data_IF_563326725386
#
_entry.id   IF_563326725386
#
_cell.length_a   1.000
_cell.length_b   1.000
_cell.length_c   1.000
_cell.angle_alpha   90.00
_cell.angle_beta   90.00
_cell.angle_gamma   90.00
#
_symmetry.space_group_name_H-M   'P 1'
#
loop_
_entity.id
_entity.type
_entity.pdbx_description
1 polymer ?
#
# COMPACT_ATOMS: atom_id res chain seq x y z
N UNK A 1 -29.90 -25.68 -8.78
CA UNK A 1 -29.48 -24.42 -7.68
C UNK A 1 -27.66 -25.22 -7.53
N UNK A 2 -27.24 -24.29 -8.07
CA UNK A 2 -25.41 -24.70 -7.80
C UNK A 2 -25.21 -24.33 -6.14
N UNK A 3 -25.51 -25.17 -5.23
CA UNK A 3 -24.95 -24.41 -4.24
C UNK A 3 -23.18 -24.08 -4.19
N UNK A 4 -23.22 -22.86 -4.01
CA UNK A 4 -22.22 -21.66 -3.63
C UNK A 4 -21.51 -22.13 -2.87
N UNK A 5 -20.62 -22.93 -2.16
CA UNK A 5 -20.22 -23.43 -1.13
C UNK A 5 -19.28 -22.17 -0.70
N UNK A 6 -19.87 -21.66 0.90
CA UNK A 6 -19.46 -20.67 1.07
C UNK A 6 -18.25 -20.55 1.62
N UNK A 7 -17.52 -19.72 1.51
CA UNK A 7 -16.20 -19.73 2.29
C UNK A 7 -15.90 -18.79 3.29
N UNK A 8 -15.33 -18.96 4.17
CA UNK A 8 -14.85 -18.89 5.25
C UNK A 8 -13.48 -18.59 5.68
N UNK A 9 -12.40 -17.03 5.79
CA UNK A 9 -11.69 -17.16 6.03
C UNK A 9 -11.27 -16.78 7.67
N UNK A 10 -9.84 -17.50 8.12
CA UNK A 10 -9.52 -17.17 9.18
C UNK A 10 -8.28 -16.75 9.44
N UNK A 11 -7.65 -15.43 9.40
CA UNK A 11 -6.16 -14.91 9.65
C UNK A 11 -5.97 -14.99 11.13
N UNK A 12 -4.83 -15.83 11.14
CA UNK A 12 -3.96 -16.09 12.34
C UNK A 12 -3.19 -14.90 12.64
N UNK A 13 -3.51 -13.91 13.52
CA UNK A 13 -2.76 -13.06 13.65
C UNK A 13 -2.19 -12.39 15.30
N UNK A 14 -2.17 -13.56 15.92
CA UNK A 14 -2.37 -13.48 17.56
C UNK A 14 -0.64 -13.42 18.20
N UNK A 15 0.60 -13.73 16.75
CA UNK A 15 1.61 -13.98 16.96
C UNK A 15 2.33 -12.57 17.45
N UNK A 16 3.32 -13.03 19.18
CA UNK A 16 3.99 -12.45 19.82
C UNK A 16 5.37 -11.09 18.60
N UNK A 17 5.56 -11.82 17.53
CA UNK A 17 6.57 -11.19 16.53
C UNK A 17 8.15 -10.09 17.69
N UNK A 18 8.14 -11.38 18.57
CA UNK A 18 9.43 -10.77 19.43
C UNK A 18 10.73 -10.46 18.35
N UNK A 19 10.90 -11.48 17.25
CA UNK A 19 11.57 -11.18 16.37
C UNK A 19 12.21 -9.86 15.65
N UNK A 20 10.81 -9.25 15.55
CA UNK A 20 11.03 -7.67 14.99
C UNK A 20 11.35 -7.09 15.43
N UNK A 21 11.68 -6.96 17.10
CA UNK A 21 12.14 -5.81 18.23
C UNK A 21 11.75 -4.78 17.96
N UNK A 22 10.06 -4.54 18.05
CA UNK A 22 9.52 -3.43 17.46
C UNK A 22 7.87 -3.23 18.76
N UNK A 23 8.25 -1.77 18.82
CA UNK A 23 6.78 -1.80 19.85
C UNK A 23 5.51 -2.01 18.94
N UNK A 24 5.50 -1.92 17.54
CA UNK A 24 4.11 -1.92 16.89
C UNK A 24 4.19 -3.46 16.27
N UNK A 25 3.12 -3.86 16.66
CA UNK A 25 2.73 -5.25 16.43
C UNK A 25 3.07 -6.02 15.09
N UNK A 26 3.66 -6.37 14.96
CA UNK A 26 4.11 -7.69 13.37
C UNK A 26 3.40 -7.93 12.36
N UNK A 27 2.07 -7.88 12.50
CA UNK A 27 1.03 -7.66 11.11
C UNK A 27 0.76 -6.29 10.68
N UNK A 28 1.47 -4.91 11.16
CA UNK A 28 1.35 -3.82 11.09
C UNK A 28 2.52 -3.02 10.29
N UNK A 29 3.43 -3.64 10.12
CA UNK A 29 4.74 -3.32 9.67
C UNK A 29 4.34 -3.29 8.09
N UNK A 30 4.88 -2.45 7.38
CA UNK A 30 4.13 -2.06 6.33
C UNK A 30 5.22 -2.82 5.02
N UNK A 31 4.56 -3.29 4.08
CA UNK A 31 5.28 -3.63 2.71
C UNK A 31 4.42 -2.56 1.08
N UNK A 32 5.25 -2.40 0.51
CA UNK A 32 4.27 -1.59 -0.50
C UNK A 32 3.75 -0.41 0.01
N UNK A 33 3.33 0.14 1.15
CA UNK A 33 2.91 0.80 1.37
C UNK A 33 1.64 0.73 2.61
N UNK A 34 1.13 -0.92 2.37
CA UNK A 34 0.31 -1.45 3.11
C UNK A 34 0.92 -2.35 4.21
N UNK A 35 0.23 -2.39 5.45
CA UNK A 35 0.54 -3.41 7.12
C UNK A 35 0.26 -4.74 6.19
N UNK A 36 1.24 -5.80 6.66
CA UNK A 36 1.65 -7.14 6.12
C UNK A 36 0.26 -7.64 6.33
N UNK A 37 -0.82 -7.42 7.36
CA UNK A 37 -2.31 -8.19 6.87
C UNK A 37 -3.30 -7.67 6.21
N UNK A 38 -3.25 -6.38 5.52
CA UNK A 38 -3.68 -5.69 4.81
C UNK A 38 -3.72 -6.94 3.40
N UNK A 39 -2.09 -7.34 2.84
CA UNK A 39 -2.48 -7.85 1.63
C UNK A 39 -2.93 -9.35 2.02
N UNK A 40 -3.19 -9.87 3.30
CA UNK A 40 -3.66 -11.25 3.50
C UNK A 40 -4.92 -10.65 3.43
N UNK A 41 -6.00 -9.85 3.93
CA UNK A 41 -6.90 -9.75 4.15
C UNK A 41 -7.45 -9.28 2.19
N UNK A 42 -7.09 -8.19 1.49
CA UNK A 42 -7.42 -7.97 0.26
C UNK A 42 -7.46 -9.93 -0.72
N UNK A 43 -6.13 -10.51 -0.46
CA UNK A 43 -6.34 -12.18 -0.56
C UNK A 43 -7.46 -13.00 -0.03
N UNK A 44 -8.19 -12.67 0.72
CA UNK A 44 -9.23 -13.19 1.19
C UNK A 44 -10.74 -12.48 0.66
N UNK A 45 -11.08 -11.41 0.01
CA UNK A 45 -11.26 -10.68 -0.88
C UNK A 45 -11.35 -11.41 -2.20
N UNK A 46 -10.24 -11.31 -2.41
CA UNK A 46 -10.26 -11.78 -3.99
C UNK A 46 -10.44 -13.14 -4.47
N UNK A 47 -10.20 -14.15 -3.10
CA UNK A 47 -10.63 -15.37 -3.42
C UNK A 47 -12.19 -15.76 -2.75
N UNK A 48 -12.94 -14.53 -3.47
CA UNK A 48 -14.56 -14.77 -2.49
C UNK A 48 -14.60 -15.29 -1.23
N UNK A 49 -14.13 -14.61 -0.32
CA UNK A 49 -14.26 -15.00 0.98
C UNK A 49 -15.72 -14.33 1.39
N UNK A 50 -17.07 -15.07 1.78
CA UNK A 50 -18.00 -14.35 2.31
C UNK A 50 -18.17 -14.06 3.54
N UNK A 51 -17.14 -14.37 4.79
CA UNK A 51 -16.79 -13.98 6.03
C UNK A 51 -15.41 -14.06 6.17
N UNK A 52 -14.69 -13.32 6.80
CA UNK A 52 -13.35 -13.17 7.01
C UNK A 52 -13.42 -12.65 8.79
N UNK A 53 -12.48 -13.88 9.63
CA UNK A 53 -12.25 -13.70 11.13
C UNK A 53 -10.98 -13.23 11.04
N UNK A 54 -10.65 -12.34 11.73
CA UNK A 54 -9.35 -12.29 12.19
C UNK A 54 -8.94 -12.58 13.93
N UNK A 55 -7.63 -13.40 13.53
CA UNK A 55 -7.90 -13.99 15.19
C UNK A 55 -6.25 -13.20 15.77
N UNK A 56 -6.85 -12.02 16.98
CA UNK A 56 -5.41 -11.26 17.32
C UNK A 56 -5.37 -11.26 18.54
N UNK A 57 -3.97 -10.93 18.95
CA UNK A 57 -3.54 -11.00 20.42
C UNK A 57 -4.63 -9.75 21.30
N UNK A 58 -4.89 -8.98 22.25
CA UNK A 58 -5.73 -8.65 23.05
C UNK A 58 -4.93 -7.21 22.61
N UNK A 59 -4.25 -6.77 22.85
CA UNK A 59 -3.64 -5.66 22.81
C UNK A 59 -3.37 -5.04 20.75
N UNK A 60 -3.66 -5.75 20.17
CA UNK A 60 -3.60 -4.98 18.82
C UNK A 60 -5.41 -4.96 18.38
N UNK A 61 -6.33 -5.60 18.89
CA UNK A 61 -7.65 -5.55 18.52
C UNK A 61 -8.53 -4.45 18.36
N UNK A 62 -8.13 -3.30 19.49
CA UNK A 62 -8.59 -2.48 19.28
C UNK A 62 -7.99 -1.04 18.01
N UNK A 63 -6.82 -1.32 17.73
CA UNK A 63 -6.02 -0.72 17.06
C UNK A 63 -6.62 -1.02 14.89
N UNK A 64 -7.11 -2.68 15.33
CA UNK A 64 -7.35 -3.19 13.87
C UNK A 64 -8.97 -2.34 13.91
N UNK A 65 -9.88 -2.74 14.50
CA UNK A 65 -11.45 -2.47 14.71
C UNK A 65 -11.40 -0.84 14.42
N UNK A 66 -10.28 0.08 15.03
CA UNK A 66 -10.85 1.53 14.69
C UNK A 66 -10.11 1.22 13.50
N UNK A 67 -9.48 0.91 12.60
CA UNK A 67 -8.83 0.73 11.32
C UNK A 67 -9.72 0.84 10.02
N UNK A 68 -10.33 -0.52 10.63
CA UNK A 68 -11.51 -1.36 9.40
C UNK A 68 -12.75 -1.81 10.03
N UNK A 69 -13.04 -1.00 11.55
CA UNK A 69 -14.79 -0.98 11.89
C UNK A 69 -14.97 -2.53 11.87
N UNK A 70 -16.02 -3.01 12.16
CA UNK A 70 -17.09 -3.98 11.89
C UNK A 70 -16.82 -5.04 10.58
N UNK A 71 -16.48 -4.69 9.45
CA UNK A 71 -16.26 -5.11 7.96
C UNK A 71 -15.78 -6.67 8.59
N UNK A 72 -15.14 -6.87 9.03
CA UNK A 72 -14.34 -8.14 9.55
C UNK A 72 -14.92 -9.16 10.76
N UNK A 73 -15.26 -10.12 11.52
CA UNK A 73 -14.66 -10.71 12.91
C UNK A 73 -13.29 -10.24 13.27
N UNK A 74 -13.69 -10.60 14.83
CA UNK A 74 -12.68 -10.18 15.22
C UNK A 74 -12.81 -11.31 16.64
N UNK A 75 -11.61 -12.23 16.98
CA UNK A 75 -11.55 -13.42 17.82
C UNK A 75 -10.49 -12.88 18.52
N UNK A 76 -10.32 -12.81 20.08
CA UNK A 76 -9.11 -12.58 21.08
C UNK A 76 -8.50 -14.10 20.82
N UNK A 77 -7.05 -14.38 20.79
CA UNK A 77 -6.13 -15.53 21.62
C UNK A 77 -5.76 -14.83 22.66
N UNK A 78 -6.62 -14.64 24.20
CA UNK A 78 -5.83 -14.14 25.07
C UNK A 78 -4.34 -14.74 25.58
N UNK A 79 -4.74 -16.23 25.13
CA UNK A 79 -3.47 -17.38 25.57
C UNK A 79 -2.50 -17.76 24.35
N UNK A 80 -1.23 -17.64 23.91
CA UNK A 80 -0.92 -18.33 23.01
C UNK A 80 -0.37 -19.88 22.59
N UNK A 81 -1.31 -20.38 22.92
CA UNK A 81 -1.60 -22.18 22.93
C UNK A 81 -1.37 -22.69 22.22
N UNK A 82 -0.65 -21.96 20.72
CA UNK A 82 -0.82 -22.19 19.80
C UNK A 82 -2.18 -22.21 18.12
N UNK A 83 -1.21 -22.48 17.24
CA UNK A 83 -2.11 -22.40 15.75
C UNK A 83 -3.63 -23.19 15.88
N UNK A 84 -3.79 -24.32 16.54
CA UNK A 84 -4.97 -24.75 16.29
C UNK A 84 -5.96 -24.39 17.66
N UNK A 85 -5.82 -23.56 19.10
CA UNK A 85 -6.34 -22.68 19.51
C UNK A 85 -6.73 -21.36 18.98
N UNK A 86 -5.87 -21.22 18.02
CA UNK A 86 -5.87 -19.72 17.64
C UNK A 86 -7.42 -19.98 16.78
N UNK A 87 -7.17 -21.05 16.22
CA UNK A 87 -8.62 -21.38 15.05
C UNK A 87 -9.87 -21.77 16.09
N UNK A 88 -10.05 -22.24 17.33
CA UNK A 88 -10.93 -22.43 17.84
C UNK A 88 -11.73 -21.33 18.58
N UNK A 89 -10.71 -19.67 18.51
CA UNK A 89 -11.50 -18.42 19.14
C UNK A 89 -12.33 -18.10 17.88
N UNK A 90 -11.79 -18.79 16.29
CA UNK A 90 -12.75 -18.15 15.20
C UNK A 90 -14.04 -18.94 15.46
N UNK A 91 -14.12 -19.94 15.48
CA UNK A 91 -15.51 -21.26 15.70
C UNK A 91 -16.76 -19.95 15.67
N UNK A 92 -16.99 -19.61 16.71
CA UNK A 92 -18.17 -18.75 17.01
C UNK A 92 -18.57 -17.91 15.88
N UNK A 93 -17.63 -17.26 15.03
CA UNK A 93 -17.88 -16.12 14.31
C UNK A 93 -18.23 -16.73 13.08
N UNK A 94 -17.85 -18.20 12.75
CA UNK A 94 -17.84 -18.94 11.38
C UNK A 94 -18.82 -20.50 11.33
N UNK A 95 -18.79 -21.10 12.74
CA UNK A 95 -19.68 -21.91 12.41
C UNK A 95 -21.26 -22.02 11.87
N UNK A 96 -22.04 -22.91 11.53
CA UNK A 96 -22.80 -22.42 10.71
C UNK A 96 -23.31 -21.63 9.40
N UNK A 97 -22.58 -20.91 9.42
CA UNK A 97 -22.40 -20.27 8.09
C UNK A 97 -21.57 -20.21 7.22
N UNK A 98 -20.46 -20.58 7.15
CA UNK A 98 -19.45 -21.08 5.98
C UNK A 98 -19.60 -22.67 5.79
N UNK A 99 -19.30 -23.12 4.30
CA UNK A 99 -19.13 -24.56 4.09
C UNK A 99 -17.94 -25.18 3.54
N UNK A 100 -16.74 -23.83 3.74
CA UNK A 100 -15.50 -24.39 3.74
C UNK A 100 -14.43 -23.07 4.58
N UNK A 101 -13.63 -24.00 5.44
CA UNK A 101 -12.42 -23.21 6.26
C UNK A 101 -11.26 -22.45 5.63
N UNK A 102 -10.47 -21.22 5.11
CA UNK A 102 -9.44 -21.32 4.82
C UNK A 102 -9.09 -20.99 5.87
N UNK A 103 -7.72 -21.10 6.32
CA UNK A 103 -6.74 -20.58 7.21
C UNK A 103 -5.87 -19.83 6.59
N UNK A 104 -5.12 -18.71 6.91
CA UNK A 104 -4.45 -17.80 6.52
C UNK A 104 -3.60 -17.71 7.57
N UNK A 105 -2.28 -17.20 7.90
CA UNK A 105 -1.42 -16.35 8.30
C UNK A 105 -1.28 -14.33 8.17
N UNK A 106 -1.43 -13.49 8.78
CA UNK A 106 -1.71 -12.27 8.77
C UNK A 106 -0.14 -11.73 8.50
N UNK A 107 1.19 -12.38 8.50
CA UNK A 107 2.45 -12.17 8.51
C UNK A 107 2.82 -12.80 6.94
N UNK A 108 1.58 -13.69 5.93
CA UNK A 108 2.36 -14.24 5.03
C UNK A 108 1.74 -13.16 3.53
N UNK A 109 2.00 -11.87 3.08
CA UNK A 109 1.77 -11.31 2.72
C UNK A 109 1.98 -12.13 1.14
N UNK A 110 2.60 -12.47 0.50
CA UNK A 110 2.99 -13.31 -0.67
C UNK A 110 1.93 -14.03 -1.42
N UNK A 111 1.55 -14.68 -0.42
CA UNK A 111 0.39 -16.05 -1.11
C UNK A 111 -0.66 -15.31 -2.70
N UNK A 112 -0.93 -16.19 -3.36
CA UNK A 112 -1.68 -15.46 -4.50
C UNK A 112 -2.99 -16.10 -4.68
N UNK A 113 -3.91 -15.39 -5.48
CA UNK A 113 -5.22 -16.09 -5.19
C UNK A 113 -5.05 -17.35 -6.33
N UNK A 114 -4.36 -17.67 -7.25
CA UNK A 114 -4.70 -18.83 -8.03
C UNK A 114 -4.02 -19.87 -7.13
N UNK A 115 -2.89 -19.57 -6.10
CA UNK A 115 -2.88 -20.55 -5.53
C UNK A 115 -3.78 -21.05 -4.10
N UNK A 116 -4.57 -20.08 -3.66
CA UNK A 116 -5.14 -20.33 -2.97
C UNK A 116 -6.83 -20.62 -3.48
N UNK A 117 -6.94 -20.75 -4.78
CA UNK A 117 -8.33 -21.32 -5.85
C UNK A 117 -7.39 -22.86 -5.87
N UNK A 118 -6.32 -22.92 -6.89
CA UNK A 118 -6.00 -24.51 -6.57
C UNK A 118 -6.60 -25.52 -5.29
N UNK A 119 -6.07 -24.97 -4.14
CA UNK A 119 -6.31 -25.30 -2.67
C UNK A 119 -8.00 -25.61 -2.54
N UNK A 120 -8.77 -24.59 -3.10
CA UNK A 120 -10.11 -24.93 -3.18
C UNK A 120 -10.44 -26.09 -4.22
N UNK A 121 -10.17 -26.07 -4.85
CA UNK A 121 -10.79 -27.03 -6.33
C UNK A 121 -9.98 -28.38 -5.72
N UNK A 122 -9.00 -28.60 -4.88
CA UNK A 122 -8.53 -29.43 -4.66
C UNK A 122 -9.34 -30.09 -3.45
N UNK A 123 -10.18 -29.18 -2.51
CA UNK A 123 -11.03 -29.39 -1.37
C UNK A 123 -12.42 -30.45 -2.11
N UNK A 124 -12.57 -29.79 -2.88
CA UNK A 124 -13.65 -30.38 -4.20
C UNK A 124 -13.65 -31.71 -4.29
N UNK A 125 -12.40 -32.42 -4.20
CA UNK A 125 -12.37 -33.86 -4.56
C UNK A 125 -13.31 -34.78 -3.99
N UNK A 126 -13.68 -35.71 -4.30
CA UNK A 126 -14.30 -36.82 -3.13
C UNK A 126 -13.71 -37.39 -2.06
N UNK A 127 -14.03 -37.42 -1.00
CA UNK A 127 -13.64 -37.75 0.11
C UNK A 127 -12.70 -37.11 0.79
N UNK A 128 -11.90 -35.96 0.11
CA UNK A 128 -11.21 -35.33 0.88
C UNK A 128 -11.99 -34.26 1.77
N UNK A 129 -11.03 -33.66 3.21
CA UNK A 129 -11.74 -33.11 3.95
C UNK A 129 -11.01 -31.98 4.19
N UNK A 130 -9.46 -31.80 3.95
CA UNK A 130 -8.56 -30.53 3.91
C UNK A 130 -7.54 -30.98 2.55
N UNK A 131 -7.40 -29.80 2.58
CA UNK A 131 -5.63 -29.67 1.69
C UNK A 131 -4.86 -28.63 2.02
N UNK A 132 -3.70 -28.92 2.34
CA UNK A 132 -2.87 -28.29 2.62
C UNK A 132 -1.89 -27.61 1.59
N UNK A 133 -1.29 -26.61 1.89
CA UNK A 133 -0.39 -26.13 0.55
C UNK A 133 1.12 -26.86 1.28
N UNK A 134 1.94 -27.02 -0.01
CA UNK A 134 3.63 -27.33 0.31
C UNK A 134 3.59 -26.46 -0.44
N UNK A 135 5.63 -26.42 -0.38
CA UNK A 135 6.45 -26.24 -1.57
C UNK A 135 7.93 -26.35 -1.00
N UNK A 136 8.62 -26.31 -2.00
CA UNK A 136 9.92 -27.13 -2.23
C UNK A 136 11.13 -25.91 -2.02
N UNK A 137 11.36 -25.51 -0.73
CA UNK A 137 12.67 -24.94 -0.31
C UNK A 137 14.13 -24.91 -1.09
N UNK A 138 15.15 -23.63 -1.49
CA UNK A 138 16.24 -24.18 -1.77
C UNK A 138 16.99 -24.94 -0.11
N UNK A 139 16.59 -25.03 1.07
CA UNK A 139 17.06 -25.33 2.06
C UNK A 139 15.57 -25.78 2.93
N UNK A 140 14.78 -26.88 2.98
CA UNK A 140 14.13 -27.37 3.39
C UNK A 140 13.85 -27.34 5.47
N UNK A 141 15.52 -27.09 5.83
CA UNK A 141 15.54 -26.56 7.44
C UNK A 141 14.67 -26.00 8.16
N UNK A 142 13.55 -26.75 9.01
CA UNK A 142 12.45 -25.55 10.28
C UNK A 142 12.14 -25.77 9.84
N UNK A 143 11.34 -26.29 8.68
CA UNK A 143 10.17 -26.61 8.12
C UNK A 143 9.46 -28.59 8.68
N UNK A 144 7.98 -28.80 8.64
CA UNK A 144 7.85 -30.07 8.65
C UNK A 144 7.82 -30.55 7.47
N UNK A 145 8.00 -31.96 7.23
CA UNK A 145 8.29 -32.25 6.55
C UNK A 145 7.10 -33.42 5.61
N UNK A 146 6.57 -33.45 4.25
CA UNK A 146 5.39 -33.88 4.10
C UNK A 146 5.81 -35.67 3.15
N UNK A 147 5.13 -36.24 4.18
CA UNK A 147 5.10 -38.18 4.11
C UNK A 147 4.66 -38.44 2.94
N UNK A 148 4.84 -38.91 1.89
CA UNK A 148 3.58 -39.38 1.16
C UNK A 148 3.84 -40.85 0.99
N UNK A 149 2.74 -41.60 0.60
CA UNK A 149 2.72 -43.22 0.16
C UNK A 149 3.58 -43.35 -1.43
N UNK A 150 3.40 -44.82 -1.92
CA UNK A 150 4.02 -44.81 -3.24
C UNK A 150 2.55 -44.30 -4.36
N UNK A 151 1.57 -44.42 -3.65
CA UNK A 151 0.06 -43.36 -4.37
C UNK A 151 0.22 -42.02 -4.16
N UNK A 152 1.55 -41.02 -4.02
CA UNK A 152 1.70 -40.02 -3.58
C UNK A 152 0.89 -39.64 -2.82
N UNK A 153 -0.51 -39.68 -1.90
CA UNK A 153 -0.90 -39.40 -1.28
C UNK A 153 -0.49 -38.82 0.47
N UNK A 154 -0.66 -38.13 0.65
CA UNK A 154 -0.12 -37.27 2.00
C UNK A 154 -0.50 -38.64 2.98
N UNK A 155 0.33 -39.26 4.17
CA UNK A 155 0.40 -39.57 5.47
C UNK A 155 0.97 -39.25 6.31
N UNK A 156 1.60 -38.62 6.37
CA UNK A 156 2.22 -37.55 7.90
C UNK A 156 2.21 -36.03 7.42
N UNK A 157 2.92 -35.26 8.07
CA UNK A 157 3.43 -34.10 8.67
C UNK A 157 4.57 -34.47 9.45
N UNK A 158 6.05 -34.17 9.45
CA UNK A 158 6.85 -34.93 10.12
C UNK A 158 7.73 -33.42 10.15
N UNK A 159 7.78 -32.53 11.82
CA UNK A 159 8.38 -31.85 11.82
C UNK A 159 9.97 -32.14 12.03
N UNK A 160 10.89 -31.13 11.49
CA UNK A 160 11.99 -31.30 11.37
C UNK A 160 12.90 -31.75 12.87
N UNK A 161 12.08 -31.20 13.77
CA UNK A 161 12.98 -31.77 15.31
C UNK A 161 12.81 -33.21 15.21
N UNK A 162 11.60 -33.68 15.11
CA UNK A 162 10.91 -35.76 14.94
C UNK A 162 11.61 -36.09 13.97
N UNK A 163 12.15 -35.70 12.68
CA UNK A 163 12.23 -36.04 11.78
C UNK A 163 13.64 -37.38 11.82
N UNK A 164 13.68 -38.24 10.96
CA UNK A 164 14.69 -39.05 11.01
C UNK A 164 15.43 -38.56 9.63
N UNK A 165 16.68 -38.93 9.75
CA UNK A 165 18.08 -38.73 8.85
C UNK A 165 17.10 -38.55 7.31
N UNK A 166 16.35 -39.77 6.68
CA UNK A 166 16.37 -39.79 5.52
C UNK A 166 15.02 -38.94 5.58
N UNK A 167 14.07 -38.67 6.12
CA UNK A 167 13.07 -37.48 6.09
C UNK A 167 13.35 -36.69 6.17
N UNK A 168 14.32 -36.11 6.74
CA UNK A 168 15.28 -34.68 6.85
C UNK A 168 15.37 -34.58 5.35
N UNK A 169 15.74 -35.53 4.34
CA UNK A 169 16.08 -35.02 3.20
C UNK A 169 14.72 -35.10 1.78
N UNK A 170 13.93 -35.07 2.29
CA UNK A 170 12.70 -34.76 1.66
C UNK A 170 12.51 -33.38 1.70
N UNK A 171 12.57 -32.79 0.18
CA UNK A 171 12.56 -31.55 0.12
C UNK A 171 10.98 -31.11 -0.56
N UNK A 172 9.97 -31.64 -0.16
CA UNK A 172 8.46 -31.01 0.20
C UNK A 172 8.37 -30.96 1.19
N UNK A 173 7.79 -29.54 1.79
CA UNK A 173 7.55 -29.29 3.07
C UNK A 173 6.56 -28.47 3.25
N UNK A 174 6.00 -28.53 4.52
CA UNK A 174 4.38 -27.89 4.84
C UNK A 174 4.46 -26.24 4.62
N UNK A 175 3.76 -25.48 4.13
CA UNK A 175 3.86 -24.35 4.07
C UNK A 175 3.13 -23.61 5.04
N UNK A 176 1.96 -24.34 5.56
CA UNK A 176 1.17 -23.90 7.25
C UNK A 176 -0.09 -23.61 6.66
N UNK A 177 -0.77 -22.80 5.30
CA UNK A 177 -1.83 -22.26 4.57
C UNK A 177 -2.89 -23.87 4.42
N UNK A 178 -3.91 -23.85 4.86
CA UNK A 178 -4.57 -25.01 4.95
C UNK A 178 -6.32 -25.03 4.74
N UNK A 179 -7.25 -25.27 3.72
CA UNK A 179 -8.71 -25.02 3.66
C UNK A 179 -9.07 -26.57 4.19
N UNK A 180 -10.45 -26.62 5.21
CA UNK A 180 -10.98 -27.73 5.55
C UNK A 180 -12.57 -27.32 5.23
N UNK A 181 -13.26 -28.60 4.70
CA UNK A 181 -14.50 -29.08 5.07
C UNK A 181 -15.17 -28.32 6.28
N UNK A 182 -16.08 -27.31 6.31
CA UNK A 182 -15.85 -26.61 7.50
C UNK A 182 -16.78 -27.86 8.61
N UNK A 183 -17.78 -28.50 8.08
CA UNK A 183 -18.35 -29.61 8.39
C UNK A 183 -17.65 -30.84 9.55
N UNK A 184 -16.51 -30.98 8.86
CA UNK A 184 -15.50 -31.97 9.65
C UNK A 184 -14.84 -31.26 10.22
N UNK A 185 -14.53 -30.15 9.94
CA UNK A 185 -12.77 -28.75 10.85
C UNK A 185 -13.83 -28.69 12.63
N UNK A 186 -15.13 -28.11 12.34
CA UNK A 186 -15.64 -28.12 13.46
C UNK A 186 -16.05 -29.24 14.28
N UNK A 187 -16.42 -30.37 13.83
CA UNK A 187 -16.42 -31.65 14.86
C UNK A 187 -15.51 -31.96 15.28
N UNK A 188 -14.04 -32.18 14.61
CA UNK A 188 -12.71 -31.96 15.04
C UNK A 188 -11.77 -31.76 15.89
N UNK A 189 -11.96 -29.99 15.68
CA UNK A 189 -11.50 -28.56 16.11
C UNK A 189 -11.15 -29.42 17.74
N UNK A 190 -11.93 -28.75 18.28
CA UNK A 190 -12.56 -29.48 19.49
C UNK A 190 -11.67 -30.66 20.55
N UNK A 191 -11.33 -31.49 19.65
CA UNK A 191 -10.52 -32.95 20.05
C UNK A 191 -9.10 -32.38 19.69
N UNK A 192 -8.52 -32.00 19.61
CA UNK A 192 -7.10 -31.40 19.70
C UNK A 192 -6.84 -31.59 21.28
N UNK A 193 -5.44 -32.23 21.02
CA UNK A 193 -4.84 -32.12 22.28
C UNK A 193 -3.44 -31.10 22.62
N UNK A 194 -3.27 -30.60 23.44
CA UNK A 194 -2.11 -30.27 23.51
C UNK A 194 -0.51 -30.72 23.35
N UNK A 195 -0.13 -30.60 22.73
CA UNK A 195 1.62 -31.24 22.79
C UNK A 195 2.10 -31.33 24.01
N UNK A 196 2.38 -32.82 24.55
CA UNK A 196 2.83 -32.70 26.04
C UNK A 196 4.62 -32.02 26.09
N UNK A 197 5.11 -31.23 25.13
CA UNK A 197 6.24 -30.69 25.23
C UNK A 197 6.05 -28.99 25.58
N UNK A 198 5.16 -28.74 24.79
CA UNK A 198 5.15 -27.05 24.85
C UNK A 198 3.94 -26.54 25.02
N UNK A 199 2.81 -27.63 25.11
CA UNK A 199 1.48 -27.58 25.66
C UNK A 199 0.71 -26.44 24.84
N UNK A 200 0.91 -26.51 23.39
CA UNK A 200 0.39 -25.57 22.29
C UNK A 200 -0.37 -26.57 21.75
N UNK A 201 -1.50 -26.44 20.92
CA UNK A 201 -2.30 -27.11 19.86
C UNK A 201 -1.94 -26.66 18.85
N UNK A 202 -1.64 -27.88 17.77
CA UNK A 202 -1.39 -27.57 16.57
C UNK A 202 -2.06 -28.10 15.56
N UNK A 203 -2.09 -27.14 14.61
CA UNK A 203 -3.51 -26.95 13.29
C UNK A 203 -3.12 -28.36 12.58
N UNK A 204 -1.37 -28.64 12.62
CA UNK A 204 -0.72 -29.82 11.55
C UNK A 204 -1.35 -31.12 12.47
N UNK A 205 -2.09 -31.57 13.66
CA UNK A 205 -2.58 -32.80 14.28
C UNK A 205 -4.02 -33.21 13.22
N UNK A 206 -4.94 -31.89 13.05
CA UNK A 206 -6.11 -32.32 12.17
C UNK A 206 -5.69 -33.25 10.86
N UNK A 207 -4.70 -32.82 10.30
CA UNK A 207 -3.59 -33.77 9.25
C UNK A 207 -3.74 -34.96 9.73
N UNK A 208 -3.21 -35.45 10.78
CA UNK A 208 -3.64 -36.78 11.26
C UNK A 208 -4.19 -37.43 11.77
N UNK A 209 -5.46 -36.89 12.55
CA UNK A 209 -6.74 -36.92 12.25
C UNK A 209 -7.16 -37.45 11.60
N UNK A 210 -7.35 -36.66 10.08
CA UNK A 210 -8.09 -37.11 9.08
C UNK A 210 -7.90 -38.53 8.55
N UNK A 211 -6.42 -38.47 8.45
CA UNK A 211 -5.47 -39.56 7.62
C UNK A 211 -5.76 -40.99 8.77
N UNK A 212 -6.12 -40.66 10.07
CA UNK A 212 -6.50 -41.83 10.85
C UNK A 212 -8.03 -42.21 10.98
N UNK A 213 -8.67 -41.41 10.24
CA UNK A 213 -10.22 -41.93 10.71
C UNK A 213 -10.76 -42.10 8.87
N UNK A 214 -9.99 -41.35 7.48
CA UNK A 214 -10.48 -41.75 6.38
C UNK A 214 -9.88 -42.50 6.03
N UNK A 215 -8.34 -42.06 6.16
CA UNK A 215 -7.50 -43.09 5.68
C UNK A 215 -6.52 -42.16 4.39
N UNK A 216 -5.60 -42.38 3.66
CA UNK A 216 -4.50 -41.76 2.51
C UNK A 216 -5.40 -41.38 2.10
N UNK A 217 -5.10 -39.55 1.86
CA UNK A 217 -5.97 -39.38 0.16
C UNK A 217 -7.75 -38.41 0.83
N UNK A 218 -7.82 -38.75 2.50
CA UNK A 218 -8.11 -37.67 3.53
C UNK A 218 -7.81 -36.06 3.48
N UNK A 219 -6.39 -35.94 3.29
CA UNK A 219 -5.90 -35.10 3.18
C UNK A 219 -5.27 -34.97 1.44
N UNK A 220 -5.36 -33.52 0.96
CA UNK A 220 -5.02 -33.17 -0.58
C UNK A 220 -3.63 -32.17 -0.08
N UNK A 221 -3.11 -32.29 -0.72
CA UNK A 221 -2.00 -31.10 -0.86
C UNK A 221 -1.29 -30.51 -2.53
N UNK A 222 -1.42 -29.05 -2.14
CA UNK A 222 -0.74 -28.52 -3.11
C UNK A 222 0.02 -27.66 -3.48
N UNK A 223 1.23 -27.93 -4.35
CA UNK A 223 2.74 -27.55 -4.37
C UNK A 223 2.62 -25.99 -4.80
N UNK A 224 2.90 -24.79 -3.92
CA UNK A 224 3.03 -24.04 -4.72
C UNK A 224 4.24 -23.94 -5.81
N UNK A 225 3.41 -23.27 -6.88
CA UNK A 225 4.50 -22.73 -7.77
C UNK A 225 5.57 -22.42 -7.82
N UNK A 226 5.35 -21.07 -7.04
CA UNK A 226 6.58 -19.85 -6.43
C UNK A 226 7.01 -19.75 -5.24
N UNK A 227 7.85 -20.73 -4.81
CA UNK A 227 8.12 -20.77 -3.92
C UNK A 227 8.39 -19.98 -2.72
N UNK A 228 8.92 -18.56 -3.16
CA UNK A 228 8.52 -17.11 -2.66
C UNK A 228 7.16 -16.53 -1.88
N UNK A 229 5.81 -17.44 -2.48
CA UNK A 229 5.07 -17.34 -2.19
C UNK A 229 4.63 -18.00 -1.02
N UNK A 230 5.91 -18.63 -0.33
CA UNK A 230 5.42 -19.18 1.10
C UNK A 230 6.69 -18.67 2.26
N UNK A 231 7.03 -17.42 1.61
CA UNK A 231 7.75 -16.67 2.46
C UNK A 231 6.92 -15.82 3.63
N UNK A 232 6.85 -16.71 5.01
CA UNK A 232 6.30 -15.49 5.57
C UNK A 232 6.77 -14.67 6.82
N UNK A 233 6.74 -13.60 6.81
CA UNK A 233 7.53 -12.26 7.70
C UNK A 233 7.71 -12.31 9.45
N UNK A 234 8.83 -13.12 9.69
CA UNK A 234 9.30 -13.36 10.58
C UNK A 234 10.14 -11.63 12.23
N UNK A 235 11.16 -11.25 10.96
CA UNK A 235 11.64 -10.32 11.02
C UNK A 235 12.00 -9.27 10.32
N UNK A 236 13.30 -8.21 10.38
CA UNK A 236 13.34 -7.17 9.82
C UNK A 236 13.91 -7.42 8.03
N UNK A 237 14.21 -8.71 7.87
CA UNK A 237 15.18 -9.18 6.91
C UNK A 237 14.32 -9.62 6.10
N UNK A 238 12.93 -10.64 6.49
CA UNK A 238 12.27 -11.12 5.60
C UNK A 238 11.13 -9.93 6.03
N UNK A 239 11.08 -8.94 6.60
CA UNK A 239 10.41 -7.98 5.58
C UNK A 239 11.18 -7.10 4.45
N UNK A 240 11.95 -7.31 4.46
CA UNK A 240 12.93 -6.57 3.22
C UNK A 240 12.67 -7.63 2.06
N UNK A 241 12.74 -8.78 2.47
CA UNK A 241 12.59 -9.95 1.43
C UNK A 241 11.11 -9.76 0.63
N UNK A 242 10.54 -9.43 1.45
CA UNK A 242 8.62 -9.65 0.85
C UNK A 242 8.45 -8.84 0.46
N UNK A 243 9.35 -7.27 0.51
CA UNK A 243 8.94 -5.80 0.36
C UNK A 243 9.83 -6.24 -1.28
N UNK A 244 10.58 -6.55 -1.50
CA UNK A 244 11.51 -6.59 -2.66
C UNK A 244 10.84 -7.89 -3.40
N UNK A 245 9.98 -8.52 -3.33
CA UNK A 245 9.87 -9.57 -4.15
C UNK A 245 8.00 -9.02 -4.79
N UNK A 246 7.06 -8.33 -3.37
CA UNK A 246 5.89 -7.38 -4.03
C UNK A 246 6.14 -6.34 -4.57
N UNK A 247 7.15 -5.69 -4.45
CA UNK A 247 8.03 -4.48 -5.55
C UNK A 247 7.96 -4.91 -7.36
N UNK A 248 8.97 -6.34 -6.73
CA UNK A 248 9.07 -6.73 -8.48
C UNK A 248 7.55 -7.35 -9.27
N UNK A 249 6.80 -7.69 -8.23
CA UNK A 249 5.45 -8.22 -8.93
C UNK A 249 4.72 -6.72 -9.46
N UNK A 250 5.01 -5.55 -8.56
CA UNK A 250 3.92 -4.48 -9.20
C UNK A 250 4.32 -3.74 -10.24
N UNK A 251 5.89 -3.77 -10.52
CA UNK A 251 6.64 -3.38 -11.06
C UNK A 251 6.73 -4.24 -12.24
N UNK A 252 6.68 -5.36 -12.58
CA UNK A 252 6.51 -6.32 -13.40
C UNK A 252 4.96 -6.23 -14.31
N UNK A 253 3.59 -6.08 -13.89
CA UNK A 253 2.73 -5.84 -14.19
C UNK A 253 2.43 -4.35 -14.68
N UNK A 254 2.63 -3.26 -14.18
CA UNK A 254 3.04 -2.41 -14.69
C UNK A 254 3.71 -2.21 -16.17
N UNK A 255 4.86 -2.72 -16.36
CA UNK A 255 5.89 -2.94 -17.38
C UNK A 255 4.63 -3.85 -18.52
N UNK A 256 3.97 -4.93 -18.21
CA UNK A 256 3.23 -5.74 -19.18
C UNK A 256 1.58 -4.47 -19.25
N UNK A 257 1.54 -3.62 -18.55
CA UNK A 257 0.67 -2.80 -18.79
C UNK A 257 1.14 -1.67 -19.92
N UNK A 258 2.23 -1.72 -20.02
CA UNK A 258 2.64 -0.48 -21.57
C UNK A 258 4.06 0.56 -20.29
N UNK A 259 3.98 0.39 -19.36
CA UNK A 259 4.77 1.26 -18.63
C UNK A 259 6.33 0.99 -18.93
N UNK A 260 7.22 2.20 -18.94
CA UNK A 260 8.82 2.15 -19.29
C UNK A 260 9.18 2.20 -17.97
N UNK A 261 9.70 0.83 -16.87
CA UNK A 261 10.55 1.60 -16.40
C UNK A 261 11.97 1.09 -16.83
N UNK A 262 12.61 2.23 -16.74
CA UNK A 262 14.44 1.96 -16.91
C UNK A 262 15.09 1.26 -16.21
N UNK A 263 15.40 1.05 -14.83
CA UNK A 263 15.55 0.71 -13.79
C UNK A 263 14.66 0.02 -12.70
N UNK A 264 14.01 -1.08 -13.06
CA UNK A 264 13.39 -1.85 -11.67
C UNK A 264 13.72 -1.89 -10.56
N UNK A 265 15.55 -2.15 -10.42
CA UNK A 265 15.59 -1.87 -9.22
C UNK A 265 16.08 -0.77 -8.40
N UNK A 266 15.90 0.33 -8.97
CA UNK A 266 15.61 1.78 -8.31
C UNK A 266 14.35 2.56 -8.12
N UNK A 267 13.14 1.66 -8.45
CA UNK A 267 12.05 2.22 -9.15
C UNK A 267 11.25 1.61 -7.83
N UNK A 268 10.67 2.27 -7.12
CA UNK A 268 9.66 1.91 -5.61
C UNK A 268 8.64 2.22 -5.74
N UNK A 269 7.19 1.52 -5.96
CA UNK A 269 5.73 1.68 -6.16
C UNK A 269 5.23 1.18 -5.10
N UNK A 270 4.70 1.96 -4.69
CA UNK A 270 3.58 1.19 -3.77
C UNK A 270 2.13 0.46 -4.26
N UNK A 271 1.93 -0.16 -3.70
CA UNK A 271 0.61 -1.21 -3.80
C UNK A 271 -0.77 -0.44 -4.08
N UNK A 272 -1.23 -0.06 -5.41
CA UNK A 272 -2.39 0.79 -5.16
C UNK A 272 -2.36 1.86 -5.72
N UNK A 273 -1.07 2.23 -6.46
CA UNK A 273 -0.66 3.50 -7.81
C UNK A 273 -1.01 2.81 -8.80
N UNK A 274 -1.32 3.61 -9.86
CA UNK A 274 -1.86 3.51 -10.70
C UNK A 274 -1.06 4.34 -12.20
N UNK A 275 -0.03 3.68 -12.89
CA UNK A 275 0.35 4.70 -14.03
C UNK A 275 -0.65 4.00 -15.31
N UNK A 276 -0.34 5.04 -16.12
CA UNK A 276 -0.95 4.90 -17.54
C UNK A 276 -0.08 4.38 -18.47
N UNK A 277 -0.46 3.67 -19.58
CA UNK A 277 0.73 3.31 -20.78
C UNK A 277 1.24 4.68 -20.97
N UNK A 278 2.71 4.19 -21.74
CA UNK A 278 3.27 4.74 -22.57
C UNK A 278 4.07 6.03 -21.78
N UNK A 279 3.81 5.88 -20.44
CA UNK A 279 4.71 6.69 -19.24
C UNK A 279 5.92 6.04 -18.90
N UNK A 280 7.21 6.61 -18.78
CA UNK A 280 8.21 6.42 -18.40
C UNK A 280 8.33 6.53 -17.00
N UNK A 281 9.26 5.35 -16.07
CA UNK A 281 9.65 5.86 -15.06
C UNK A 281 11.17 5.71 -15.12
N UNK A 282 11.67 6.19 -14.64
CA UNK A 282 13.14 7.32 -14.52
C UNK A 282 13.54 6.63 -13.23
N UNK A 283 14.98 6.09 -13.37
CA UNK A 283 15.97 5.82 -11.73
C UNK A 283 15.00 6.42 -10.59
N UNK A 284 15.71 6.23 -9.57
CA UNK A 284 15.47 6.39 -8.20
C UNK A 284 13.77 7.57 -7.79
N UNK A 285 12.77 6.77 -9.18
CA UNK A 285 11.24 7.07 -8.87
C UNK A 285 10.97 6.41 -7.62
N UNK A 286 9.78 7.35 -6.87
CA UNK A 286 8.84 7.15 -5.48
C UNK A 286 7.79 7.33 -6.00
N UNK A 287 6.56 6.65 -5.66
CA UNK A 287 5.12 6.49 -6.25
C UNK A 287 4.77 5.99 -4.79
N UNK A 288 3.96 6.49 -4.43
CA UNK A 288 3.80 6.25 -3.05
C UNK A 288 2.14 6.40 -2.78
N UNK A 289 1.56 5.79 -2.00
CA UNK A 289 -0.09 5.72 -1.30
C UNK A 289 -1.23 5.53 -2.92
N UNK A 290 -1.78 6.42 -2.96
CA UNK A 290 -2.92 6.31 -3.59
C UNK A 290 -2.86 7.33 -4.81
N UNK A 291 -1.56 7.36 -5.06
CA UNK A 291 -0.78 8.23 -6.60
C UNK A 291 -1.50 7.57 -7.55
N UNK A 292 -2.33 8.65 -8.52
CA UNK A 292 -2.06 8.18 -9.96
C UNK A 292 -1.57 8.68 -11.09
N UNK A 293 -0.87 7.91 -12.16
CA UNK A 293 -0.12 8.95 -13.28
C UNK A 293 -0.72 8.56 -14.54
N UNK A 294 -1.12 9.41 -15.44
CA UNK A 294 -1.95 9.65 -16.55
C UNK A 294 -0.72 8.93 -17.68
N UNK A 295 -1.15 8.68 -18.68
CA UNK A 295 -0.15 8.00 -19.79
C UNK A 295 0.16 9.51 -20.55
N UNK A 296 1.56 8.96 -21.18
CA UNK A 296 2.22 9.59 -21.37
C UNK A 296 3.48 10.62 -21.18
N UNK A 297 3.42 10.30 -19.49
CA UNK A 297 4.60 11.23 -18.90
C UNK A 297 5.52 11.12 -18.60
N UNK A 298 6.46 11.19 -18.02
CA UNK A 298 8.26 10.84 -17.75
C UNK A 298 8.06 11.65 -16.42
N UNK A 299 8.76 10.83 -15.71
CA UNK A 299 8.25 10.67 -13.96
C UNK A 299 9.82 9.71 -13.70
N UNK A 300 10.63 11.23 -12.79
CA UNK A 300 12.15 11.38 -12.72
C UNK A 300 13.43 11.73 -13.01
N UNK A 301 14.24 11.78 -13.27
CA UNK A 301 14.83 10.50 -12.02
C UNK A 301 14.54 11.20 -10.51
N UNK A 302 15.04 10.82 -9.60
CA UNK A 302 14.89 11.24 -8.24
C UNK A 302 13.21 11.94 -7.59
N UNK A 303 12.29 11.25 -8.13
CA UNK A 303 11.12 11.99 -7.96
C UNK A 303 10.21 11.35 -7.33
N UNK A 304 9.67 11.63 -5.83
CA UNK A 304 9.01 11.00 -4.90
C UNK A 304 7.52 11.54 -5.26
N UNK A 305 6.88 11.12 -5.22
CA UNK A 305 5.15 11.50 -5.62
C UNK A 305 4.28 10.64 -4.75
N UNK A 306 3.54 11.47 -3.62
CA UNK A 306 2.77 11.03 -2.53
C UNK A 306 1.21 11.47 -2.90
N UNK A 307 -0.04 10.36 -2.64
CA UNK A 307 -1.22 10.80 -2.71
C UNK A 307 -1.56 11.57 -3.98
N UNK A 308 -1.12 12.01 -4.81
CA UNK A 308 -1.63 12.78 -5.66
C UNK A 308 -1.84 12.32 -7.48
N UNK A 309 -2.30 13.13 -8.07
CA UNK A 309 -3.17 12.84 -9.35
C UNK A 309 -1.87 13.80 -10.38
N UNK A 310 -1.62 13.15 -11.00
CA UNK A 310 -1.18 13.45 -12.12
C UNK A 310 -1.52 12.94 -13.97
N UNK A 311 -2.16 14.24 -14.56
CA UNK A 311 -2.50 13.97 -15.91
C UNK A 311 -1.89 13.52 -16.97
N UNK A 312 -2.38 13.41 -17.80
CA UNK A 312 -1.23 12.60 -19.46
C UNK A 312 -0.79 13.92 -19.44
N UNK A 313 0.55 13.53 -20.20
CA UNK A 313 1.76 14.12 -21.05
C UNK A 313 2.61 14.81 -19.98
N UNK A 314 2.68 14.64 -19.07
CA UNK A 314 3.07 15.76 -17.42
C UNK A 314 4.89 15.16 -17.71
N UNK A 315 5.72 15.71 -17.03
CA UNK A 315 6.82 15.64 -16.36
C UNK A 315 7.13 16.21 -15.11
N UNK A 316 7.70 15.24 -14.65
CA UNK A 316 7.78 15.66 -13.28
C UNK A 316 9.41 15.12 -12.68
N UNK A 317 10.48 16.11 -12.91
CA UNK A 317 12.20 15.91 -13.07
C UNK A 317 12.70 16.17 -11.29
N UNK A 318 12.84 15.44 -10.68
CA UNK A 318 13.78 15.84 -9.16
C UNK A 318 13.37 16.25 -8.67
N UNK A 319 11.89 15.98 -8.03
CA UNK A 319 10.84 16.93 -7.56
C UNK A 319 10.28 16.19 -6.55
N UNK A 320 9.44 16.92 -5.72
CA UNK A 320 8.67 16.33 -4.38
C UNK A 320 6.86 16.30 -4.59
N UNK A 321 6.05 15.65 -4.63
CA UNK A 321 4.89 15.67 -4.71
C UNK A 321 4.63 15.26 -3.52
N UNK A 322 2.61 15.80 -2.77
CA UNK A 322 2.09 15.27 -1.98
C UNK A 322 0.75 15.96 -1.94
N UNK A 323 0.41 15.36 -1.80
CA UNK A 323 -1.17 15.54 -2.26
C UNK A 323 -1.72 16.31 -3.03
N UNK A 324 -1.40 16.65 -3.91
CA UNK A 324 -1.14 17.35 -4.94
C UNK A 324 -1.94 17.15 -6.09
N UNK A 325 -2.42 18.08 -7.33
CA UNK A 325 -2.76 17.85 -8.71
C UNK A 325 -2.10 18.60 -9.98
N UNK A 326 -2.04 17.79 -10.82
CA UNK A 326 -1.24 18.00 -11.99
C UNK A 326 -2.12 17.87 -12.91
N UNK A 327 -2.80 19.16 -13.71
CA UNK A 327 -3.34 18.77 -14.89
C UNK A 327 -2.25 18.34 -16.26
N UNK A 328 -3.14 18.21 -17.46
CA UNK A 328 -1.97 17.81 -18.43
C UNK A 328 -1.30 18.33 -18.75
N UNK A 329 -0.10 18.27 -19.46
CA UNK A 329 0.97 18.83 -19.94
C UNK A 329 1.33 19.71 -19.18
N UNK A 330 1.79 19.65 -18.14
CA UNK A 330 2.27 20.34 -17.46
C UNK A 330 3.61 19.80 -16.62
N UNK A 331 4.67 20.69 -16.51
CA UNK A 331 5.67 20.25 -16.06
C UNK A 331 6.41 21.20 -14.51
N UNK A 332 7.54 20.08 -14.17
CA UNK A 332 7.90 20.79 -12.43
C UNK A 332 9.12 19.89 -12.33
N UNK A 333 10.29 21.13 -12.13
CA UNK A 333 11.51 20.87 -11.86
C UNK A 333 12.72 21.21 -12.85
N UNK A 334 13.89 20.84 -12.22
CA UNK A 334 14.18 19.96 -10.64
C UNK A 334 14.26 20.69 -9.37
N UNK A 335 13.92 19.77 -8.61
CA UNK A 335 14.33 20.21 -6.96
C UNK A 335 13.18 21.44 -6.62
N UNK A 336 11.76 20.91 -6.87
CA UNK A 336 10.53 21.62 -6.79
C UNK A 336 9.61 21.05 -5.95
N UNK A 337 8.65 21.51 -4.72
CA UNK A 337 7.85 20.88 -4.32
C UNK A 337 6.37 21.23 -4.15
N UNK A 338 5.36 20.49 -4.32
CA UNK A 338 3.89 20.62 -4.32
C UNK A 338 3.80 20.58 -3.29
N UNK A 339 3.19 20.50 -2.38
CA UNK A 339 2.62 20.87 -0.92
C UNK A 339 1.17 20.24 -0.91
N UNK A 340 0.37 19.61 0.05
CA UNK A 340 -0.72 19.31 0.08
C UNK A 340 -1.81 20.64 -0.33
N UNK A 341 -2.69 20.36 -1.43
CA UNK A 341 -3.63 21.23 -1.37
C UNK A 341 -2.74 21.95 -2.98
N UNK A 342 -2.16 21.87 -3.47
CA UNK A 342 -1.30 22.64 -4.68
C UNK A 342 -2.40 21.43 -5.87
N UNK A 343 -2.39 22.47 -6.92
CA UNK A 343 -3.72 22.55 -7.46
C UNK A 343 -2.61 22.95 -9.04
N UNK A 344 -2.33 22.42 -10.09
CA UNK A 344 -1.50 22.88 -11.37
C UNK A 344 -2.11 22.61 -12.21
N UNK A 345 -2.61 23.94 -12.98
CA UNK A 345 -3.68 23.37 -14.48
C UNK A 345 -2.89 23.50 -15.75
N UNK A 346 -3.64 23.05 -16.48
CA UNK A 346 -3.17 22.50 -17.83
C UNK A 346 -2.06 23.01 -18.43
N UNK A 347 -0.90 22.73 -18.72
CA UNK A 347 0.28 23.04 -19.40
C UNK A 347 1.10 24.55 -18.61
N UNK A 348 0.62 24.44 -17.31
CA UNK A 348 1.74 24.93 -16.59
C UNK A 348 3.10 24.84 -16.48
N UNK A 349 3.89 25.82 -16.39
CA UNK A 349 5.40 25.45 -16.10
C UNK A 349 6.48 25.33 -14.96
N UNK A 350 6.71 25.11 -14.13
CA UNK A 350 6.91 25.42 -12.81
C UNK A 350 8.76 24.74 -12.72
N UNK A 351 9.59 25.78 -12.96
CA UNK A 351 11.26 25.71 -13.05
C UNK A 351 11.80 25.23 -12.07
N UNK A 352 12.63 25.19 -11.71
CA UNK A 352 13.22 25.15 -10.71
C UNK A 352 13.03 26.01 -9.29
N UNK A 353 13.26 24.53 -8.10
CA UNK A 353 13.06 25.10 -6.63
C UNK A 353 12.20 26.11 -6.41
N UNK A 354 10.83 25.89 -7.30
CA UNK A 354 9.77 26.22 -6.82
C UNK A 354 8.80 25.43 -6.17
N UNK A 355 8.31 26.46 -4.94
CA UNK A 355 7.22 25.75 -3.56
C UNK A 355 5.95 26.09 -3.87
N UNK A 356 4.81 25.11 -4.30
CA UNK A 356 3.38 25.73 -3.92
C UNK A 356 2.73 25.06 -3.12
N UNK A 357 2.07 25.65 -2.35
CA UNK A 357 1.25 25.22 -1.29
C UNK A 357 0.12 25.98 -0.96
N UNK A 358 -1.53 24.55 -0.93
CA UNK A 358 -2.74 25.22 -1.00
C UNK A 358 -3.28 26.64 -2.01
N UNK A 359 -2.50 26.34 -3.16
CA UNK A 359 -2.49 27.21 -4.35
C UNK A 359 -3.14 26.62 -5.74
N UNK A 360 -3.61 27.37 -6.60
CA UNK A 360 -4.43 27.09 -7.86
C UNK A 360 -3.44 27.45 -8.82
N UNK A 361 -2.33 27.66 -9.60
CA UNK A 361 -2.23 27.95 -10.83
C UNK A 361 -2.69 27.19 -12.27
N UNK A 362 -3.19 28.69 -12.78
CA UNK A 362 -4.79 28.03 -13.86
C UNK A 362 -3.23 27.64 -14.94
N UNK A 363 -4.06 27.30 -16.00
CA UNK A 363 -3.68 27.15 -17.63
C UNK A 363 -2.68 28.05 -17.76
N UNK A 364 -1.44 27.60 -18.56
CA UNK A 364 -0.28 27.94 -19.23
C UNK A 364 0.34 29.13 -18.23
N UNK A 365 -0.09 28.77 -16.53
CA UNK A 365 1.00 29.66 -15.34
C UNK A 365 2.12 29.54 -15.73
N UNK A 366 3.51 30.36 -15.81
CA UNK A 366 4.88 29.76 -15.97
C UNK A 366 5.53 30.76 -15.19
N UNK A 367 6.22 29.65 -14.34
CA UNK A 367 6.91 29.80 -12.86
C UNK A 367 8.43 29.06 -12.82
N UNK A 368 9.02 30.18 -13.95
CA UNK A 368 10.39 29.14 -13.83
C UNK A 368 11.56 29.05 -13.19
N UNK A 369 11.84 29.61 -12.36
CA UNK A 369 12.76 30.03 -11.62
C UNK A 369 12.03 29.66 -9.56
N UNK A 370 13.14 29.88 -8.90
CA UNK A 370 12.83 29.44 -7.14
C UNK A 370 11.85 30.81 -6.85
N UNK A 371 10.86 30.43 -6.24
CA UNK A 371 9.67 31.02 -5.63
C UNK A 371 9.07 30.43 -4.75
N UNK A 372 8.20 31.49 -3.73
CA UNK A 372 7.21 30.57 -2.89
C UNK A 372 5.39 30.91 -3.04
N UNK A 373 4.53 30.43 -3.81
CA UNK A 373 3.10 30.40 -4.19
C UNK A 373 2.71 29.80 -2.92
N UNK A 374 2.12 30.25 -1.69
CA UNK A 374 0.91 29.64 -0.65
C UNK A 374 -0.13 30.62 -1.00
N UNK A 375 -1.15 29.81 -0.65
CA UNK A 375 -2.31 30.53 -0.50
C UNK A 375 -2.86 31.48 -1.89
N UNK A 376 -2.39 30.90 -2.59
CA UNK A 376 -2.93 31.86 -3.28
C UNK A 376 -3.64 31.53 -4.87
N UNK A 377 -4.08 32.27 -5.47
CA UNK A 377 -5.17 31.72 -7.06
C UNK A 377 -4.17 32.53 -7.56
N UNK A 378 -3.54 31.82 -9.45
CA UNK A 378 -2.78 32.38 -10.16
C UNK A 378 -3.68 32.35 -10.91
N UNK A 379 -4.15 33.27 -12.01
CA UNK A 379 -5.03 33.69 -13.08
C UNK A 379 -3.82 32.79 -14.57
N UNK A 380 -4.72 32.55 -15.45
CA UNK A 380 -4.14 31.98 -16.56
C UNK A 380 -3.10 32.76 -17.33
N UNK A 381 -2.00 32.12 -17.68
CA UNK A 381 -1.37 32.50 -18.43
C UNK A 381 -0.49 33.60 -17.82
N UNK A 382 -0.43 33.99 -16.63
CA UNK A 382 0.62 35.12 -15.76
C UNK A 382 1.84 33.78 -15.45
N UNK A 383 3.08 35.39 -15.62
CA UNK A 383 4.35 35.07 -15.09
C UNK A 383 4.76 35.28 -14.11
N UNK A 384 5.27 34.39 -13.38
CA UNK A 384 5.58 34.34 -11.77
C UNK A 384 7.28 34.52 -12.05
N UNK A 385 7.89 35.73 -11.55
CA UNK A 385 9.42 36.13 -11.59
C UNK A 385 10.19 35.18 -10.49
N UNK A 386 11.57 35.30 -11.02
CA UNK A 386 12.21 34.58 -9.95
C UNK A 386 12.37 35.55 -8.84
N UNK A 387 12.06 34.61 -7.64
CA UNK A 387 11.79 35.42 -6.20
C UNK A 387 11.07 35.61 -5.61
N UNK A 388 9.86 35.63 -6.50
CA UNK A 388 8.20 35.92 -5.84
C UNK A 388 7.85 35.55 -4.98
N UNK A 389 7.41 35.87 -3.61
CA UNK A 389 6.95 35.46 -2.52
C UNK A 389 5.48 35.74 -2.50
N UNK A 390 4.63 34.96 -2.01
CA UNK A 390 3.15 35.38 -1.24
C UNK A 390 3.97 35.63 0.03
N UNK A 391 3.88 36.72 0.60
CA UNK A 391 3.83 36.40 2.06
C UNK A 391 2.64 36.72 2.67
N UNK A 392 2.29 35.26 2.43
CA UNK A 392 0.69 34.71 3.21
C UNK A 392 0.50 34.58 4.89
N UNK A 393 1.55 34.77 5.78
CA UNK A 393 1.34 34.91 6.94
C UNK A 393 1.34 36.25 7.72
N UNK A 394 0.47 36.52 8.65
CA UNK A 394 0.33 37.62 9.20
C UNK A 394 -0.79 37.65 10.32
N UNK A 395 -0.43 38.90 10.90
CA UNK A 395 -1.88 38.59 12.48
C UNK A 395 -2.23 39.88 12.68
N UNK A 396 -1.92 41.11 11.50
CA UNK A 396 -2.83 42.32 11.73
C UNK A 396 -4.24 42.54 10.73
N UNK A 397 -4.62 41.58 10.27
CA UNK A 397 -5.58 42.06 9.52
C UNK A 397 -6.66 40.54 9.33
N UNK A 398 -6.68 39.93 10.22
CA UNK A 398 -6.94 38.39 10.20
C UNK A 398 -8.52 38.94 11.26
N UNK A 399 -9.38 38.03 10.92
CA UNK A 399 -10.38 37.31 11.94
C UNK A 399 -9.66 36.69 12.95
N UNK A 400 -10.30 37.14 14.27
CA UNK A 400 -9.68 35.81 15.43
C UNK A 400 -9.70 34.17 14.82
N UNK A 401 -8.57 33.96 14.88
CA UNK A 401 -7.98 32.60 14.41
C UNK A 401 -7.18 32.44 13.68
N UNK A 402 -7.62 33.26 12.07
CA UNK A 402 -6.79 33.31 10.70
C UNK A 402 -5.94 33.60 10.81
N UNK A 403 -4.51 33.02 10.55
CA UNK A 403 -3.13 33.46 10.43
C UNK A 403 -2.99 33.15 9.12
N UNK A 404 -3.45 32.53 8.36
CA UNK A 404 -3.28 33.10 6.85
C UNK A 404 -4.27 33.68 5.81
N UNK A 405 -3.18 34.36 5.01
CA UNK A 405 -4.24 35.27 3.95
C UNK A 405 -4.13 34.77 2.36
N UNK A 406 -5.27 35.38 1.69
CA UNK A 406 -4.91 34.96 0.19
C UNK A 406 -4.38 35.85 -0.58
N UNK A 407 -3.91 35.35 -1.79
CA UNK A 407 -3.11 36.22 -3.18
C UNK A 407 -3.94 36.08 -3.84
N UNK A 408 -4.63 36.48 -4.72
CA UNK A 408 -5.26 36.54 -6.42
C UNK A 408 -3.98 37.36 -7.27
N UNK A 409 -3.63 36.77 -8.08
CA UNK A 409 -2.85 37.30 -9.23
C UNK A 409 -3.61 37.11 -10.12
N UNK A 410 -4.27 38.05 -11.26
CA UNK A 410 -4.78 38.13 -11.93
C UNK A 410 -4.43 37.28 -13.92
N UNK A 411 -5.19 37.20 -14.82
CA UNK A 411 -4.72 36.67 -15.80
C UNK A 411 -3.82 37.49 -16.52
N UNK A 412 -3.06 36.64 -17.14
CA UNK A 412 -2.05 37.66 -17.96
C UNK A 412 -0.88 38.36 -16.64
N UNK A 413 -1.02 38.72 -15.50
CA UNK A 413 -0.51 39.60 -15.05
C UNK A 413 1.29 39.00 -15.37
N UNK A 414 2.19 39.59 -14.88
CA UNK A 414 3.73 39.77 -15.13
C UNK A 414 3.89 40.21 -13.69
N UNK A 415 4.63 39.36 -13.24
CA UNK A 415 5.21 39.53 -11.72
C UNK A 415 6.42 39.45 -11.61
N UNK A 416 6.93 40.56 -11.75
CA UNK A 416 8.94 41.08 -11.39
C UNK A 416 9.64 39.70 -10.32
N UNK A 417 10.35 40.04 -11.01
CA UNK A 417 11.57 39.17 -9.99
C UNK A 417 11.57 39.90 -8.38
N UNK A 418 12.08 38.90 -7.80
CA UNK A 418 12.29 39.34 -6.08
C UNK A 418 10.56 40.14 -5.73
N UNK A 419 9.62 40.18 -6.26
CA UNK A 419 8.35 40.54 -5.75
C UNK A 419 7.58 39.86 -4.64
N UNK A 420 7.60 40.87 -3.52
CA UNK A 420 7.05 40.80 -2.32
C UNK A 420 5.46 40.52 -2.40
N UNK A 421 4.70 39.70 -2.54
CA UNK A 421 3.09 39.87 -2.44
C UNK A 421 2.45 39.89 -0.64
N UNK A 422 2.30 41.12 -0.41
CA UNK A 422 1.78 40.95 1.09
C UNK A 422 0.35 41.04 1.45
N UNK A 423 -0.15 39.62 1.72
CA UNK A 423 -1.22 39.03 1.54
C UNK A 423 -2.08 39.46 3.12
N UNK A 424 -3.66 40.29 2.49
CA UNK A 424 -4.26 40.03 2.04
C UNK A 424 -3.93 40.75 0.87
N UNK A 425 -3.60 40.84 -0.81
CA UNK A 425 -3.25 41.14 -2.07
C UNK A 425 -4.29 40.50 -3.23
N UNK A 426 -4.50 41.55 -4.50
CA UNK A 426 -4.99 40.97 -5.46
C UNK A 426 -4.07 41.83 -6.43
N UNK A 427 -3.55 40.79 -7.38
CA UNK A 427 -2.71 41.97 -8.54
C UNK A 427 -4.08 41.82 -9.94
N UNK A 428 -4.37 42.68 -10.38
CA UNK A 428 -5.01 42.80 -11.38
C UNK A 428 -4.57 42.07 -12.71
N UNK A 429 -5.74 42.11 -13.78
CA UNK A 429 -5.07 41.10 -15.15
C UNK A 429 -4.65 42.00 -15.56
N UNK A 430 -3.36 41.12 -16.27
CA UNK A 430 -2.64 42.14 -17.10
C UNK A 430 -1.55 42.86 -16.09
N UNK A 431 -1.68 43.21 -15.08
CA UNK A 431 -0.99 44.15 -14.20
C UNK A 431 0.82 43.83 -13.93
N UNK A 432 1.46 44.98 -13.87
CA UNK A 432 2.95 44.02 -14.01
C UNK A 432 3.27 45.22 -12.84
N UNK A 433 4.16 44.08 -11.96
CA UNK A 433 5.11 44.52 -10.70
C UNK A 433 6.43 44.67 -10.87
N UNK A 434 7.03 45.73 -10.79
CA UNK A 434 8.35 45.78 -11.26
C UNK A 434 9.36 44.92 -10.26
N UNK A 435 10.37 44.74 -11.06
CA UNK A 435 11.77 43.83 -10.02
C UNK A 435 11.68 44.52 -8.60
N UNK A 436 12.03 43.60 -7.57
CA UNK A 436 11.82 43.43 -5.82
C UNK A 436 10.99 44.73 -5.34
N UNK A 437 9.76 44.51 -5.99
CA UNK A 437 8.78 45.60 -5.64
C UNK A 437 7.90 45.04 -4.14
N UNK A 438 7.39 45.28 -3.31
CA UNK A 438 7.25 44.82 -2.27
C UNK A 438 5.36 45.67 -2.42
N UNK A 439 4.66 45.02 -2.39
CA UNK A 439 3.10 45.12 -2.88
C UNK A 439 2.02 44.75 -1.92
N UNK A 440 2.15 46.19 -1.25
CA UNK A 440 0.84 46.30 0.48
C UNK A 440 -0.58 46.19 0.22
N UNK A 441 -0.72 46.72 -1.09
CA UNK A 441 -2.25 47.10 -2.02
C UNK A 441 -2.42 46.08 -3.04
N UNK A 442 -3.73 46.44 -2.76
CA UNK A 442 -4.18 46.14 -4.52
C UNK A 442 -3.62 46.75 -6.12
N UNK A 443 -3.76 45.86 -6.88
CA UNK A 443 -3.06 46.55 -7.80
C UNK A 443 -4.15 46.80 -9.11
N UNK A 444 -5.04 47.53 -9.58
CA UNK A 444 -5.65 47.70 -10.63
C UNK A 444 -5.29 46.28 -12.18
N UNK A 445 -6.47 46.38 -12.81
CA UNK A 445 -6.39 45.48 -14.02
C UNK A 445 -5.42 46.37 -14.91
N UNK A 446 -4.13 45.81 -15.64
CA UNK A 446 -3.49 46.45 -16.15
C UNK A 446 -2.26 47.33 -15.92
N UNK A 447 -2.32 47.80 -14.31
CA UNK A 447 -1.64 48.95 -13.69
C UNK A 447 -0.30 48.37 -13.90
N UNK A 448 1.11 49.34 -13.29
CA UNK A 448 2.10 49.28 -12.96
C UNK A 448 2.65 49.36 -11.92
N UNK A 449 2.98 48.54 -11.50
CA UNK A 449 3.58 49.32 -9.93
C UNK A 449 5.24 49.06 -9.24
N UNK A 450 5.83 49.87 -8.93
CA UNK A 450 7.34 49.75 -8.58
C UNK A 450 7.72 49.97 -7.07
N UNK A 451 8.78 49.55 -6.75
CA UNK A 451 9.29 50.20 -5.55
C UNK A 451 9.10 49.73 -4.27
N UNK A 452 9.34 50.24 -3.16
CA UNK A 452 9.09 49.43 -1.55
C UNK A 452 8.58 50.77 -1.03
N UNK A 453 7.24 50.88 -0.09
CA UNK A 453 6.02 50.22 -1.01
C UNK A 453 5.62 50.31 -2.42
N UNK A 454 4.96 49.47 -3.14
CA UNK A 454 5.32 49.67 -4.37
C UNK A 454 3.86 50.52 -4.64
N UNK A 455 4.11 51.79 -5.61
CA UNK A 455 3.23 52.75 -6.18
C UNK A 455 2.99 52.61 -7.42
N UNK A 456 1.84 52.79 -8.21
CA UNK A 456 1.66 52.73 -9.32
C UNK A 456 2.25 54.01 -10.51
N UNK A 457 2.87 53.76 -11.60
CA UNK A 457 3.57 54.82 -12.60
C UNK A 457 2.94 54.71 -13.39
N UNK A 458 2.17 54.28 -14.11
CA UNK A 458 0.98 53.81 -15.11
C UNK A 458 -0.17 52.93 -15.13
N UNK A 459 -1.44 53.64 -15.69
CA UNK A 459 -2.43 52.56 -15.61
C UNK A 459 -2.87 52.96 -17.45
N UNK A 460 -2.76 51.54 -18.18
CA UNK A 460 -2.90 51.55 -19.25
C UNK A 460 -4.45 51.47 -19.40
#
# INVERSE_FOLDING_TARGET
MTSTNKLGVVILAAGEGTRMRSALPKILHRIVGKPLVEHVLELSHSVGAEQTALVLAPDTIDQLRERWGERYGYAVQAERRGTGHALMQAQPLLEGHVDRVLVLYGADPLLRPESVQRLLDALDQPGVVGVISTFRPETPTGYGRIIRNDHHHVTAIVEERDATPEQRKIGEVNQGVVVYDATWLWEHLPKLTPSPVKNEYYLTDLVAMAIAERGPGAIGAVELHDPSEALGVNDRIELAEAEAILRARILRELMRGGVTIVDPTHTYVDAGVEVGQDTILLPGTMLKGTTVIGPNCVIGPNSVIEDSQIGAGCRVKASFLESAVMEDGSDIGPLSHLRPGAHIGPGVHIGNFGEVNRSTLHEGVKMGHFSYIGDANVGPGANIGAGTITANFGDKRAEPGQRKHRTEIGAGALIGSDTMLVAPVKVGAGAKTGAGAVVTKDVPDGAVVVGVPARTISEE
#
